data_IF_762971108897
#
_entry.id   IF_762971108897
#
_cell.length_a   1.000
_cell.length_b   1.000
_cell.length_c   1.000
_cell.angle_alpha   90.00
_cell.angle_beta   90.00
_cell.angle_gamma   90.00
#
_symmetry.space_group_name_H-M   'P 1'
#
loop_
_entity.id
_entity.type
_entity.pdbx_description
1 polymer ?
#
# COMPACT_ATOMS: atom_id res chain seq x y z
N UNK A 1 -7.84 -24.19 18.02
CA UNK A 1 -6.93 -23.46 17.22
C UNK A 1 -7.23 -23.39 16.07
N UNK A 2 -7.50 -22.37 15.55
CA UNK A 2 -7.98 -22.04 13.96
C UNK A 2 -6.53 -21.95 13.02
N UNK A 3 -6.85 -22.47 11.99
CA UNK A 3 -5.79 -22.80 10.89
C UNK A 3 -5.67 -21.66 10.14
N UNK A 4 -4.51 -21.00 9.70
CA UNK A 4 -4.00 -20.08 8.99
C UNK A 4 -4.47 -20.56 7.25
N UNK A 5 -5.49 -20.15 6.96
CA UNK A 5 -5.84 -20.41 5.69
C UNK A 5 -4.73 -19.35 4.74
N UNK A 6 -4.28 -20.25 4.50
CA UNK A 6 -2.91 -19.58 2.86
C UNK A 6 -4.19 -19.42 2.03
N UNK A 7 -4.52 -18.17 1.52
CA UNK A 7 -4.83 -17.41 0.19
C UNK A 7 -3.71 -17.94 -0.24
N UNK A 8 -4.53 -19.25 -1.19
CA UNK A 8 -3.54 -19.63 -2.79
C UNK A 8 -3.52 -18.68 -3.73
N UNK A 9 -2.05 -18.36 -3.98
CA UNK A 9 -1.41 -17.50 -5.01
C UNK A 9 -2.12 -18.03 -6.38
N UNK A 10 -2.67 -16.58 -7.15
CA UNK A 10 -2.90 -17.22 -8.69
C UNK A 10 -1.53 -17.96 -9.54
N UNK A 11 -2.05 -18.88 -9.82
CA UNK A 11 -0.69 -19.57 -11.06
C UNK A 11 -1.45 -19.30 -12.35
N UNK A 12 -0.33 -18.45 -12.74
CA UNK A 12 -0.49 -18.32 -14.58
C UNK A 12 -0.33 -19.15 -15.12
N UNK A 13 -0.46 -19.98 -15.65
CA UNK A 13 0.74 -20.66 -16.88
C UNK A 13 1.28 -22.07 -16.15
N UNK A 14 2.33 -21.85 -15.81
CA UNK A 14 2.81 -23.30 -14.46
C UNK A 14 3.98 -22.47 -13.97
N UNK A 15 3.77 -21.33 -13.55
CA UNK A 15 4.36 -20.18 -13.10
C UNK A 15 3.63 -19.34 -11.59
N UNK A 16 4.36 -19.51 -10.19
CA UNK A 16 3.33 -18.66 -9.51
C UNK A 16 3.42 -17.18 -9.16
N UNK A 17 2.49 -16.60 -9.63
CA UNK A 17 1.93 -15.02 -9.37
C UNK A 17 1.96 -14.37 -8.38
N UNK A 18 3.04 -14.03 -7.94
CA UNK A 18 3.30 -12.53 -6.65
C UNK A 18 2.61 -11.67 -6.54
N UNK A 19 1.29 -11.31 -7.51
CA UNK A 19 0.36 -10.39 -7.42
C UNK A 19 -0.12 -10.67 -6.16
N UNK A 20 -0.51 -8.85 -5.27
CA UNK A 20 -1.15 -8.39 -4.67
C UNK A 20 -2.45 -8.10 -5.47
N UNK A 21 -3.74 -8.17 -5.23
CA UNK A 21 -4.65 -7.94 -5.64
C UNK A 21 -5.27 -7.08 -4.25
N UNK A 22 -5.21 -5.47 -4.75
CA UNK A 22 -5.63 -4.67 -3.20
C UNK A 22 -6.56 -4.76 -3.32
N UNK A 23 -7.78 -4.33 -4.21
CA UNK A 23 -9.19 -4.06 -4.50
C UNK A 23 -9.32 -5.16 -6.02
N UNK A 24 -10.68 -5.32 -6.03
CA UNK A 24 -11.70 -5.93 -6.99
C UNK A 24 -13.08 -6.09 -6.74
N UNK A 25 -13.92 -6.26 -7.78
CA UNK A 25 -15.34 -6.05 -7.96
C UNK A 25 -15.93 -7.31 -8.90
N UNK A 26 -16.78 -7.75 -8.34
CA UNK A 26 -17.54 -8.87 -9.21
C UNK A 26 -18.69 -8.16 -9.87
N UNK A 27 -18.54 -8.20 -11.79
CA UNK A 27 -19.72 -8.00 -12.28
C UNK A 27 -20.62 -8.81 -12.78
N UNK A 28 -20.31 -9.77 -12.94
CA UNK A 28 -21.14 -11.10 -12.69
C UNK A 28 -22.62 -11.37 -11.89
N UNK A 29 -22.03 -10.84 -10.32
CA UNK A 29 -22.97 -10.82 -9.55
C UNK A 29 -22.71 -9.31 -8.52
N UNK A 30 -24.15 -8.78 -8.08
CA UNK A 30 -23.93 -7.51 -7.10
C UNK A 30 -23.10 -7.79 -5.83
N UNK A 31 -22.04 -7.97 -5.27
CA UNK A 31 -21.49 -7.80 -4.73
C UNK A 31 -20.63 -6.56 -4.13
N UNK A 32 -20.30 -6.36 -2.71
CA UNK A 32 -19.50 -5.19 -2.55
C UNK A 32 -17.96 -5.52 -3.08
N UNK A 33 -17.56 -4.33 -3.59
CA UNK A 33 -16.02 -4.78 -3.73
C UNK A 33 -15.09 -5.14 -2.61
N UNK A 34 -14.29 -5.88 -2.86
CA UNK A 34 -13.33 -6.48 -2.01
C UNK A 34 -12.24 -5.22 -2.39
N UNK A 35 -11.45 -4.93 -1.23
CA UNK A 35 -10.63 -3.82 -0.77
C UNK A 35 -10.05 -3.67 0.49
N UNK A 36 -8.25 -4.05 0.20
CA UNK A 36 -7.46 -4.52 0.80
C UNK A 36 -7.11 -5.81 1.07
N UNK A 37 -6.38 -6.12 1.95
CA UNK A 37 -5.31 -7.33 1.84
C UNK A 37 -6.00 -8.68 1.44
N UNK A 38 -7.09 -8.79 1.86
CA UNK A 38 -7.84 -9.97 1.82
C UNK A 38 -8.84 -9.92 0.46
N UNK A 39 -8.25 -10.75 -0.26
CA UNK A 39 -9.69 -10.87 -1.77
C UNK A 39 -10.18 -11.95 -1.43
N UNK A 40 -11.57 -12.32 -0.50
CA UNK A 40 -11.91 -13.03 -0.71
C UNK A 40 -13.19 -13.83 -2.10
N UNK A 41 -13.24 -12.56 -2.78
CA UNK A 41 -13.90 -12.64 -3.93
C UNK A 41 -13.78 -13.67 -5.26
N UNK A 42 -12.45 -13.59 -5.34
CA UNK A 42 -11.36 -14.37 -6.40
C UNK A 42 -10.66 -15.92 -5.62
N UNK A 43 -11.79 -16.91 -5.31
CA UNK A 43 -11.62 -18.25 -4.76
C UNK A 43 -11.37 -19.54 -5.94
N UNK A 44 -10.54 -19.71 -6.70
CA UNK A 44 -10.13 -21.21 -7.76
C UNK A 44 -10.28 -21.98 -6.57
N UNK A 45 -10.79 -23.07 -5.84
CA UNK A 45 -11.09 -23.52 -5.17
C UNK A 45 -10.76 -25.37 -5.52
N UNK A 46 -10.72 -25.62 -6.57
CA UNK A 46 -9.66 -26.86 -6.90
C UNK A 46 -9.06 -26.85 -8.73
N UNK A 47 -8.11 -27.63 -8.71
CA UNK A 47 -7.15 -27.28 -9.95
C UNK A 47 -8.38 -27.31 -11.20
N UNK A 48 -9.22 -27.77 -11.43
CA UNK A 48 -9.92 -28.05 -12.75
C UNK A 48 -10.33 -26.50 -12.53
N UNK A 49 -11.31 -26.05 -12.26
CA UNK A 49 -11.87 -24.95 -11.71
C UNK A 49 -10.55 -23.58 -12.35
N UNK A 50 -9.45 -24.00 -11.86
CA UNK A 50 -8.43 -22.97 -12.02
C UNK A 50 -8.03 -23.15 -13.38
N UNK A 51 -7.90 -24.44 -13.99
CA UNK A 51 -7.71 -24.45 -15.61
C UNK A 51 -8.51 -24.23 -16.82
N UNK A 52 -9.76 -24.13 -16.12
CA UNK A 52 -11.05 -23.74 -16.96
C UNK A 52 -11.30 -22.40 -17.06
N UNK A 53 -10.79 -21.49 -15.77
CA UNK A 53 -10.85 -19.98 -15.91
C UNK A 53 -10.43 -19.54 -16.75
N UNK A 54 -11.37 -18.68 -17.42
CA UNK A 54 -10.29 -17.42 -18.60
C UNK A 54 -10.32 -16.05 -17.64
N UNK A 55 -8.96 -15.36 -17.90
CA UNK A 55 -8.77 -14.34 -17.61
C UNK A 55 -8.76 -13.36 -18.54
N UNK A 56 -9.48 -12.50 -18.37
CA UNK A 56 -9.92 -11.75 -19.37
C UNK A 56 -8.92 -9.87 -19.04
N UNK A 57 -8.40 -9.51 -19.86
CA UNK A 57 -7.28 -8.68 -19.31
C UNK A 57 -7.69 -7.22 -20.44
N UNK A 58 -7.81 -6.20 -19.69
CA UNK A 58 -7.98 -5.11 -20.48
C UNK A 58 -6.49 -4.59 -21.28
N UNK A 59 -7.16 -4.58 -22.77
CA UNK A 59 -6.30 -4.67 -23.51
C UNK A 59 -4.96 -3.40 -23.51
N UNK A 60 -5.38 -2.25 -23.41
CA UNK A 60 -4.58 -0.97 -23.18
C UNK A 60 -3.81 -1.26 -21.50
N UNK A 61 -4.28 -1.41 -20.53
CA UNK A 61 -3.60 -1.73 -19.26
C UNK A 61 -2.34 -3.12 -19.97
N UNK A 62 -2.85 -3.89 -20.53
CA UNK A 62 -1.73 -5.09 -20.96
C UNK A 62 -0.99 -4.24 -21.90
N UNK A 63 -1.50 -3.45 -22.89
CA UNK A 63 0.13 -2.89 -23.90
C UNK A 63 0.81 -1.88 -23.27
N UNK A 64 0.29 -1.02 -22.09
CA UNK A 64 0.72 -0.37 -21.15
C UNK A 64 2.00 -1.17 -20.36
N UNK A 65 1.51 -2.76 -19.54
CA UNK A 65 2.25 -3.24 -18.87
C UNK A 65 3.53 -3.97 -19.81
N UNK A 66 3.12 -4.22 -20.95
CA UNK A 66 4.32 -4.88 -21.82
C UNK A 66 5.68 -3.52 -22.53
N UNK A 67 5.02 -2.31 -22.32
CA UNK A 67 5.39 -1.35 -22.89
C UNK A 67 6.47 -1.11 -21.50
N UNK A 68 6.20 -1.52 -20.40
CA UNK A 68 7.19 -1.05 -19.15
C UNK A 68 8.35 -2.25 -18.99
N UNK A 69 8.12 -3.59 -19.62
CA UNK A 69 8.39 -4.58 -19.35
C UNK A 69 9.81 -4.55 -20.80
N UNK A 70 8.80 -3.78 -21.52
CA UNK A 70 10.42 -3.56 -22.77
C UNK A 70 11.47 -2.50 -22.35
N UNK A 71 11.30 -1.43 -21.37
CA UNK A 71 11.50 -0.65 -21.36
C UNK A 71 12.42 -0.54 -19.50
N UNK A 72 13.80 -1.31 -19.56
CA UNK A 72 14.28 -1.56 -18.14
C UNK A 72 14.90 -0.84 -17.14
N UNK A 73 14.97 0.76 -17.81
CA UNK A 73 15.25 1.88 -17.17
C UNK A 73 13.50 2.48 -16.08
N UNK A 74 12.22 1.97 -16.68
CA UNK A 74 11.31 2.12 -16.24
C UNK A 74 10.89 1.99 -14.39
N UNK A 75 10.86 3.21 -13.53
CA UNK A 75 10.76 2.75 -12.13
C UNK A 75 9.45 3.22 -12.09
N UNK A 76 8.71 3.43 -12.82
CA UNK A 76 6.83 3.57 -12.41
C UNK A 76 6.00 3.84 -13.30
N UNK A 77 4.73 3.71 -12.92
CA UNK A 77 3.52 3.96 -14.04
C UNK A 77 3.19 5.02 -14.14
N UNK A 78 3.18 5.87 -13.38
CA UNK A 78 2.63 7.33 -14.21
C UNK A 78 3.62 8.50 -13.32
N UNK A 79 3.57 9.73 -13.20
CA UNK A 79 4.58 10.52 -12.80
C UNK A 79 3.23 11.57 -11.90
N UNK A 80 1.74 10.94 -12.16
CA UNK A 80 0.32 11.69 -11.45
C UNK A 80 0.70 10.76 -10.51
N UNK A 81 0.13 10.83 -8.74
CA UNK A 81 -0.11 10.42 -7.73
C UNK A 81 0.76 9.26 -7.40
N UNK A 82 1.98 9.55 -7.56
CA UNK A 82 3.18 8.91 -7.22
C UNK A 82 3.07 7.50 -6.10
N UNK A 83 2.71 8.46 -4.81
CA UNK A 83 2.67 7.66 -3.61
C UNK A 83 1.84 6.52 -3.66
N UNK A 84 0.30 6.78 -4.61
CA UNK A 84 -0.51 5.59 -4.70
C UNK A 84 0.02 4.75 -5.36
N UNK A 85 1.41 4.81 -5.70
CA UNK A 85 1.87 3.68 -6.68
C UNK A 85 2.58 2.63 -5.54
N UNK A 86 2.54 3.37 -4.79
CA UNK A 86 3.61 2.26 -3.63
C UNK A 86 2.91 1.20 -3.27
N UNK A 87 3.73 -0.38 -2.85
CA UNK A 87 2.73 -1.09 -2.42
C UNK A 87 2.30 -1.15 -0.85
N UNK A 88 0.89 -1.59 -1.18
CA UNK A 88 0.79 -1.99 0.04
C UNK A 88 1.32 -3.22 0.90
N UNK A 89 1.91 -2.47 1.99
CA UNK A 89 2.91 -3.45 2.99
C UNK A 89 1.94 -3.27 4.36
N UNK A 90 3.19 -4.30 5.25
CA UNK A 90 2.51 -4.08 6.52
C UNK A 90 4.12 -3.90 7.61
N UNK A 91 5.08 -4.38 6.99
CA UNK A 91 6.15 -4.38 7.50
C UNK A 91 7.11 -4.25 6.44
N UNK A 92 7.99 -4.06 7.35
CA UNK A 92 9.56 -3.94 6.09
C UNK A 92 9.66 -2.30 5.75
N UNK A 93 9.66 -1.21 6.45
CA UNK A 93 8.97 -0.11 5.46
C UNK A 93 10.69 0.69 5.55
N UNK A 94 11.42 -0.01 5.95
CA UNK A 94 12.48 0.46 5.59
C UNK A 94 13.71 -0.49 4.70
N UNK A 95 13.07 -1.35 3.84
CA UNK A 95 13.61 -2.08 2.96
C UNK A 95 13.22 -1.00 1.39
N UNK A 96 14.49 -1.30 0.44
CA UNK A 96 14.27 -0.48 -0.74
C UNK A 96 13.36 -0.92 -1.21
N UNK A 97 12.65 -2.11 -1.53
CA UNK A 97 11.45 -2.99 -1.92
C UNK A 97 10.18 -2.25 -1.43
N UNK A 98 10.16 -1.63 -0.24
CA UNK A 98 8.93 -0.78 0.31
C UNK A 98 8.73 -0.18 -0.45
N UNK A 99 9.64 0.83 -1.28
CA UNK A 99 9.14 2.29 -2.45
C UNK A 99 9.14 1.95 -2.99
N UNK A 100 9.07 0.68 -4.38
CA UNK A 100 9.09 0.26 -5.73
C UNK A 100 7.66 0.72 -6.06
N UNK A 101 7.41 1.35 -7.13
CA UNK A 101 6.15 2.09 -7.40
C UNK A 101 5.95 1.37 -8.21
N UNK A 102 5.15 -0.40 -8.24
CA UNK A 102 4.44 -1.15 -8.83
C UNK A 102 3.04 -1.17 -8.76
N UNK A 103 2.25 -0.61 -7.76
CA UNK A 103 0.56 -0.63 -8.16
C UNK A 103 0.02 -0.07 -8.88
N UNK A 104 -0.57 -0.92 -9.80
CA UNK A 104 -1.51 -0.01 -10.65
C UNK A 104 -3.22 -0.47 -10.36
N UNK A 105 -3.99 0.52 -11.03
CA UNK A 105 -5.29 0.29 -11.03
C UNK A 105 -5.62 -0.09 -12.38
N UNK A 106 -6.92 -0.65 -12.23
CA UNK A 106 -8.08 -0.26 -13.67
C UNK A 106 -8.26 1.03 -14.05
N UNK A 107 -8.71 0.94 -15.47
CA UNK A 107 -9.38 2.51 -16.16
C UNK A 107 -10.12 3.24 -15.20
N UNK A 108 -11.28 2.48 -14.84
CA UNK A 108 -12.21 3.40 -14.33
C UNK A 108 -12.10 3.41 -12.48
N UNK A 109 -10.79 2.73 -11.94
CA UNK A 109 -10.66 3.37 -10.51
C UNK A 109 -9.04 3.77 -10.60
N UNK A 110 -8.86 4.96 -11.63
CA UNK A 110 -7.44 5.27 -11.76
C UNK A 110 -7.36 6.51 -10.66
N UNK A 111 -8.83 7.55 -10.30
CA UNK A 111 -8.78 8.50 -9.51
C UNK A 111 -8.30 7.76 -7.86
N UNK A 112 -7.43 8.88 -6.94
CA UNK A 112 -7.15 8.42 -5.89
C UNK A 112 -8.38 7.73 -4.77
N UNK A 113 -9.44 8.55 -5.18
CA UNK A 113 -10.91 7.93 -4.43
C UNK A 113 -11.15 6.71 -4.25
N UNK A 114 -10.83 5.96 -5.59
CA UNK A 114 -10.82 4.67 -5.50
C UNK A 114 -9.97 3.75 -5.62
N UNK A 115 -8.49 4.12 -4.73
CA UNK A 115 -7.84 3.63 -4.58
C UNK A 115 -7.73 3.18 -2.98
N UNK A 116 -7.28 2.20 -3.08
CA UNK A 116 -7.46 1.37 -1.65
C UNK A 116 -5.89 2.20 -1.11
N UNK A 117 -6.20 3.02 0.10
CA UNK A 117 -5.18 3.56 1.11
C UNK A 117 -4.07 2.50 1.34
N UNK A 118 -2.47 3.16 1.34
CA UNK A 118 -1.74 2.40 2.41
C UNK A 118 -1.08 2.87 3.27
N UNK A 119 -0.57 2.36 4.26
CA UNK A 119 0.11 3.29 5.67
C UNK A 119 0.54 4.32 4.62
N UNK A 120 1.63 4.72 3.52
CA UNK A 120 1.99 5.37 2.81
C UNK A 120 1.36 7.43 2.96
N UNK A 121 -0.17 6.79 1.87
CA UNK A 121 -0.85 7.56 1.89
C UNK A 121 -2.75 7.82 2.83
N UNK A 122 -2.78 6.75 4.07
CA UNK A 122 -3.09 7.03 4.87
C UNK A 122 -3.24 8.52 5.39
N UNK A 123 -2.46 9.34 5.51
CA UNK A 123 -2.32 10.99 6.05
C UNK A 123 -3.62 11.22 4.94
N UNK A 124 -3.83 11.18 3.63
CA UNK A 124 -4.27 11.95 2.84
C UNK A 124 -6.11 11.80 2.77
N UNK A 125 -6.60 11.08 3.56
CA UNK A 125 -8.00 10.50 3.76
C UNK A 125 -8.18 11.08 5.22
N UNK A 126 -7.41 11.23 5.78
CA UNK A 126 -7.99 11.64 7.40
C UNK A 126 -7.63 13.17 7.65
N UNK A 127 -7.20 14.18 6.37
CA UNK A 127 -6.12 15.38 6.55
C UNK A 127 -5.06 15.65 7.40
N UNK A 128 -4.18 14.40 7.88
CA UNK A 128 -3.01 14.18 8.73
C UNK A 128 -3.51 14.40 9.95
N UNK A 129 -4.16 13.73 10.77
CA UNK A 129 -4.88 14.32 12.31
C UNK A 129 -4.12 13.24 12.93
N UNK A 130 -4.00 12.29 12.17
CA UNK A 130 -2.36 11.13 12.89
C UNK A 130 -1.47 11.15 12.64
N UNK A 131 -0.30 11.73 13.93
CA UNK A 131 0.74 12.14 13.69
C UNK A 131 1.68 11.01 13.18
N UNK A 132 0.90 9.60 13.50
CA UNK A 132 1.60 8.42 12.78
C UNK A 132 1.55 7.82 11.14
N UNK A 133 0.58 8.80 11.05
CA UNK A 133 0.08 8.82 9.03
C UNK A 133 1.01 9.76 8.37
N UNK A 134 1.73 10.59 9.22
CA UNK A 134 2.30 11.81 8.66
C UNK A 134 3.59 11.57 8.88
N UNK A 135 4.11 10.83 9.72
CA UNK A 135 5.26 10.18 9.73
C UNK A 135 5.75 8.84 8.36
N UNK A 136 4.29 8.09 8.15
CA UNK A 136 5.03 7.14 7.09
C UNK A 136 4.81 8.00 5.39
N UNK A 137 4.09 8.93 5.95
CA UNK A 137 4.25 9.70 4.73
C UNK A 137 4.79 10.65 4.59
N UNK A 138 5.75 11.26 5.10
CA UNK A 138 6.99 11.74 4.97
C UNK A 138 8.33 10.89 4.97
N UNK A 139 8.02 9.47 5.17
CA UNK A 139 9.26 8.44 5.19
C UNK A 139 9.26 8.19 3.66
N UNK A 140 7.94 8.07 2.96
CA UNK A 140 7.74 7.89 2.03
C UNK A 140 8.38 8.99 0.81
N UNK A 141 7.86 10.50 1.14
CA UNK A 141 8.47 11.53 0.10
C UNK A 141 10.05 11.45 0.06
N UNK A 142 10.62 11.26 1.74
CA UNK A 142 12.06 11.44 2.07
C UNK A 142 12.74 10.14 0.83
N UNK A 143 12.12 9.12 0.62
CA UNK A 143 12.97 8.11 0.00
C UNK A 143 12.56 8.19 -1.66
N UNK A 144 11.07 8.85 -2.18
CA UNK A 144 10.52 8.65 -3.18
C UNK A 144 11.50 9.69 -3.91
N UNK A 145 12.17 11.02 -3.12
CA UNK A 145 13.07 11.89 -3.51
C UNK A 145 14.65 11.75 -3.62
N UNK A 146 15.15 10.98 -2.53
CA UNK A 146 16.14 11.15 -2.15
C UNK A 146 17.19 9.85 -2.10
N UNK A 147 16.19 8.50 -2.79
CA UNK A 147 16.72 7.05 -3.09
C UNK A 147 17.20 6.78 -1.88
N UNK A 148 18.86 6.43 -1.58
CA UNK A 148 19.55 5.71 -0.80
C UNK A 148 19.67 6.60 0.23
N UNK A 149 19.93 8.10 -0.02
CA UNK A 149 19.91 8.80 0.60
C UNK A 149 18.96 9.61 1.77
N UNK A 150 17.96 9.03 1.49
CA UNK A 150 16.97 9.32 2.06
C UNK A 150 17.32 9.38 3.79
N UNK A 151 16.43 10.69 4.23
CA UNK A 151 17.04 11.10 5.96
C UNK A 151 15.44 11.02 6.58
N UNK A 152 15.42 10.88 7.87
CA UNK A 152 14.10 11.14 8.61
C UNK A 152 14.99 12.31 10.05
N UNK A 153 14.44 13.67 9.70
CA UNK A 153 14.71 14.50 10.47
C UNK A 153 13.80 14.78 11.99
N UNK A 154 14.77 14.69 12.84
CA UNK A 154 14.62 14.70 14.11
C UNK A 154 13.95 15.88 14.70
N UNK A 155 13.12 17.31 13.99
CA UNK A 155 12.63 18.27 14.65
C UNK A 155 11.35 18.34 13.96
N UNK A 156 10.91 17.31 13.18
CA UNK A 156 9.79 16.45 11.99
C UNK A 156 9.06 15.61 13.37
N UNK A 157 9.50 14.70 13.76
CA UNK A 157 9.70 13.75 14.87
C UNK A 157 9.38 14.29 15.74
N UNK A 158 9.77 15.04 16.25
CA UNK A 158 9.51 16.11 17.49
C UNK A 158 8.04 16.90 17.80
N UNK A 159 7.98 17.53 16.59
CA UNK A 159 7.02 18.07 16.41
C UNK A 159 5.56 16.88 16.17
N UNK A 160 5.91 16.20 15.53
CA UNK A 160 4.67 15.37 15.35
C UNK A 160 4.66 14.48 16.63
N UNK A 161 5.55 14.11 17.70
CA UNK A 161 5.60 14.01 19.36
C UNK A 161 4.97 14.66 20.06
N UNK A 162 4.90 15.97 19.86
CA UNK A 162 3.87 17.07 20.62
C UNK A 162 2.89 17.23 20.49
N UNK A 163 2.03 16.33 19.22
CA UNK A 163 0.98 16.49 19.05
C UNK A 163 0.16 15.33 19.43
N UNK A 164 1.18 13.95 19.58
CA UNK A 164 0.66 12.65 19.89
C UNK A 164 0.39 12.26 20.92
N UNK A 165 -0.20 11.17 21.01
CA UNK A 165 -1.43 10.81 22.09
C UNK A 165 -0.94 9.28 22.63
N UNK A 166 -0.96 8.93 23.82
CA UNK A 166 -1.05 7.33 23.56
C UNK A 166 0.18 6.47 23.33
N UNK A 167 -0.13 5.45 22.83
CA UNK A 167 1.08 4.40 22.37
C UNK A 167 1.78 5.19 21.01
N UNK A 168 1.06 5.95 20.10
CA UNK A 168 2.02 6.63 18.90
C UNK A 168 2.75 7.68 19.58
N UNK A 169 2.35 8.38 20.82
CA UNK A 169 3.26 9.33 21.25
C UNK A 169 4.51 8.53 21.49
N UNK A 170 4.67 7.12 22.40
CA UNK A 170 5.44 6.62 23.05
C UNK A 170 6.93 5.69 22.11
N UNK A 171 6.37 5.51 20.79
CA UNK A 171 6.53 4.86 19.34
C UNK A 171 7.72 6.05 19.14
N UNK A 172 6.84 7.89 18.80
CA UNK A 172 7.56 8.56 18.30
C UNK A 172 8.90 9.09 19.33
N UNK A 173 8.77 8.89 20.68
CA UNK A 173 9.59 9.39 21.73
C UNK A 173 10.41 8.50 21.50
N UNK A 174 10.67 6.84 21.37
CA UNK A 174 11.68 6.53 20.99
C UNK A 174 12.33 6.35 19.66
N UNK A 175 11.45 6.44 18.60
CA UNK A 175 12.33 7.24 17.54
C UNK A 175 13.25 8.42 18.05
N UNK A 176 12.78 9.71 18.21
CA UNK A 176 13.31 10.54 18.83
C UNK A 176 14.48 10.32 19.53
N UNK A 177 14.56 9.41 20.36
CA UNK A 177 15.69 8.54 21.35
C UNK A 177 16.78 8.30 20.35
N UNK A 178 16.45 7.52 18.97
CA UNK A 178 17.76 6.94 17.98
C UNK A 178 18.65 8.04 17.52
N UNK A 179 18.10 8.91 17.40
CA UNK A 179 18.71 10.25 17.43
C UNK A 179 19.99 10.68 17.37
N UNK A 180 19.91 9.93 19.10
CA UNK A 180 20.78 10.98 19.99
C UNK A 180 21.19 11.88 20.06
N UNK A 181 22.90 12.55 19.55
CA UNK A 181 23.01 13.58 18.98
C UNK A 181 22.56 14.25 17.86
N UNK A 182 22.64 13.58 17.19
CA UNK A 182 22.69 13.58 15.45
C UNK A 182 20.97 14.21 15.23
N UNK A 183 21.03 15.55 14.22
CA UNK A 183 19.73 15.79 13.63
C UNK A 183 18.99 14.91 12.75
N UNK A 184 19.74 14.05 11.98
CA UNK A 184 18.79 13.15 11.14
C UNK A 184 19.53 11.63 10.73
N UNK A 185 18.74 10.89 10.70
CA UNK A 185 19.07 9.73 10.79
C UNK A 185 18.51 8.82 9.10
N UNK A 186 18.85 7.62 8.55
CA UNK A 186 19.31 6.94 7.65
C UNK A 186 17.73 6.31 7.66
N UNK A 187 17.31 6.11 6.77
CA UNK A 187 15.80 5.72 6.46
C UNK A 187 15.87 4.00 6.18
N UNK A 188 16.71 4.02 5.53
CA UNK A 188 16.76 2.95 4.52
C UNK A 188 17.79 1.90 5.57
N UNK A 189 17.76 0.73 5.63
CA UNK A 189 18.41 -0.38 6.09
C UNK A 189 18.01 -0.15 7.50
N UNK A 190 17.55 0.79 8.40
CA UNK A 190 17.82 0.74 9.52
C UNK A 190 16.52 -0.10 10.15
N UNK A 191 16.86 -0.85 10.69
CA UNK A 191 16.32 -2.12 11.31
C UNK A 191 15.58 -1.45 13.27
N UNK A 192 15.99 -0.65 13.27
CA UNK A 192 15.76 -0.17 14.70
C UNK A 192 14.46 0.73 14.63
N UNK A 193 14.45 1.49 13.16
CA UNK A 193 13.79 2.13 12.87
C UNK A 193 12.70 1.36 12.26
N UNK A 194 12.86 0.48 11.32
CA UNK A 194 11.96 -0.51 10.91
C UNK A 194 10.95 -1.66 12.07
N UNK A 195 11.38 -2.02 13.12
CA UNK A 195 10.94 -1.97 14.37
C UNK A 195 10.08 -1.09 14.50
N UNK A 196 10.20 0.17 14.88
CA UNK A 196 8.79 1.29 14.90
C UNK A 196 7.85 1.56 14.62
N UNK A 197 8.30 1.38 13.45
CA UNK A 197 7.24 2.00 12.02
C UNK A 197 6.49 0.32 12.08
N UNK A 198 7.25 -0.77 12.51
CA UNK A 198 5.95 -1.67 12.61
C UNK A 198 5.09 -1.70 13.35
N UNK A 199 5.20 -1.41 14.76
CA UNK A 199 4.98 -1.27 15.46
C UNK A 199 3.37 -0.30 15.53
N UNK A 200 3.98 0.92 15.09
CA UNK A 200 3.23 1.70 14.32
C UNK A 200 2.17 1.51 13.30
N UNK A 201 2.68 1.09 12.49
CA UNK A 201 1.59 0.29 11.63
C UNK A 201 0.56 -0.48 12.18
N UNK A 202 0.84 -1.80 13.25
CA UNK A 202 -0.35 -2.06 13.72
C UNK A 202 -1.60 -1.03 14.48
N UNK A 203 -0.73 -0.11 14.92
CA UNK A 203 -1.85 0.95 15.78
C UNK A 203 -2.63 1.61 14.47
N UNK A 204 -1.94 1.64 13.63
CA UNK A 204 -3.11 2.05 12.66
C UNK A 204 -3.55 1.29 11.75
N UNK A 205 -3.55 -0.35 11.60
CA UNK A 205 -4.65 -0.95 11.09
C UNK A 205 -6.02 -0.48 11.31
N UNK A 206 -6.58 -0.18 12.23
CA UNK A 206 -8.25 -0.13 12.42
C UNK A 206 -8.35 1.34 11.17
N UNK A 207 -7.77 2.44 11.71
CA UNK A 207 -8.13 3.22 10.66
C UNK A 207 -7.83 3.48 9.27
N UNK A 208 -6.65 2.39 8.60
CA UNK A 208 -6.76 1.52 7.41
C UNK A 208 -7.85 0.79 6.45
N UNK A 209 -8.49 0.12 7.88
CA UNK A 209 -9.56 -0.99 7.23
C UNK A 209 -10.58 0.12 7.15
N UNK A 210 -10.71 1.27 8.23
CA UNK A 210 -12.13 2.09 7.96
C UNK A 210 -11.77 3.07 6.11
N UNK A 211 -10.57 3.61 6.39
CA UNK A 211 -10.26 4.42 5.22
C UNK A 211 -11.02 3.35 3.49
N UNK A 212 -10.46 2.13 3.94
CA UNK A 212 -10.41 1.35 2.56
C UNK A 212 -12.18 0.97 2.56
N UNK A 213 -12.51 1.06 3.78
CA UNK A 213 -14.49 0.54 3.27
C UNK A 213 -15.48 1.77 2.99
N UNK A 214 -14.31 2.91 3.03
CA UNK A 214 -14.98 4.01 1.95
C UNK A 214 -14.23 3.98 0.61
N UNK A 215 -13.40 3.81 0.26
CA UNK A 215 -13.00 3.48 -0.80
C UNK A 215 -13.63 1.94 -1.56
N UNK A 216 -14.25 1.26 -0.88
CA UNK A 216 -15.15 0.61 -1.29
C UNK A 216 -16.62 1.23 -1.72
N UNK A 217 -17.23 2.14 -1.41
CA UNK A 217 -18.24 2.58 -1.83
C UNK A 217 -18.22 3.90 -2.84
N UNK A 218 -16.90 4.28 -2.99
CA UNK A 218 -16.40 4.49 -4.46
C UNK A 218 -16.48 4.17 -5.40
N UNK A 219 -15.95 3.16 -5.41
CA UNK A 219 -15.72 2.29 -6.36
C UNK A 219 -16.84 1.10 -6.73
N UNK A 220 -18.28 1.28 -6.22
CA UNK A 220 -19.44 1.14 -6.17
C UNK A 220 -20.18 1.83 -7.03
N UNK A 221 -20.09 3.31 -6.47
CA UNK A 221 -20.44 4.76 -7.48
C UNK A 221 -20.60 4.54 -8.96
N UNK A 222 -18.56 4.49 -8.69
CA UNK A 222 -18.09 4.48 -10.32
C UNK A 222 -18.90 3.51 -10.97
N UNK A 223 -18.87 2.37 -10.51
CA UNK A 223 -19.45 1.16 -11.42
C UNK A 223 -20.69 1.48 -11.68
N UNK A 224 -21.15 1.69 -10.81
CA UNK A 224 -22.72 1.74 -11.18
C UNK A 224 -23.23 3.26 -12.52
N UNK A 225 -22.12 4.33 -12.15
CA UNK A 225 -22.45 5.34 -13.11
C UNK A 225 -21.64 4.47 -14.68
N UNK A 226 -20.84 3.69 -14.86
CA UNK A 226 -20.47 3.62 -16.31
C UNK A 226 -20.94 2.39 -16.54
N UNK A 227 -21.39 1.15 -16.00
CA UNK A 227 -21.60 0.33 -16.24
C UNK A 227 -23.41 -0.46 -15.74
#
# INVERSE_FOLDING_TARGET
>A
MPGLAFLEQPVIGTQVSNVLITSCIRLDKKFPPSVGSNTLDFQLIDTQSSLTTKIYLDRECLEEGLAIVNAPDTSRISDTAILYQLRQIRSKFTAPSAFSLCRASGPLTTSHTNQPYTMFTLADYDIGHSSGMKLFNSIAFSVLKHGSNAQLNKNFVQELATVANGKIKRILQDVISMFGLDSQITILSNERLGKNLNSLADLLMPSLINANSFVAKEIIHTFDHFC
#
